data_IF_126436243512
#
_entry.id   IF_126436243512
#
_cell.length_a   1.000
_cell.length_b   1.000
_cell.length_c   1.000
_cell.angle_alpha   90.00
_cell.angle_beta   90.00
_cell.angle_gamma   90.00
#
_symmetry.space_group_name_H-M   'P 1'
#
loop_
_entity.id
_entity.type
_entity.pdbx_description
1 polymer ?
#
# COMPACT_ATOMS: atom_id res chain seq x y z
N UNK A 1 12.29 2.44 3.77
CA UNK A 1 12.07 2.97 2.71
C UNK A 1 13.43 2.82 1.55
N UNK A 2 12.92 2.30 0.52
CA UNK A 2 14.46 2.23 -0.65
C UNK A 2 14.61 3.96 -0.78
N UNK A 3 15.71 4.17 -0.71
CA UNK A 3 16.06 5.52 -0.71
C UNK A 3 16.17 5.69 -2.26
N UNK A 4 17.02 4.54 -3.11
CA UNK A 4 17.22 4.95 -4.40
C UNK A 4 15.73 5.06 -5.34
N UNK A 5 14.49 4.41 -5.33
CA UNK A 5 13.21 4.29 -5.79
C UNK A 5 12.59 5.57 -5.04
N UNK A 6 12.70 6.27 -4.27
CA UNK A 6 12.03 7.36 -3.77
C UNK A 6 12.40 8.30 -4.33
N UNK A 7 13.83 8.30 -4.67
CA UNK A 7 14.69 9.62 -5.31
C UNK A 7 14.12 9.48 -6.63
N UNK A 8 13.96 8.40 -7.55
CA UNK A 8 13.52 8.56 -8.88
C UNK A 8 12.20 8.99 -9.03
N UNK A 9 10.93 8.15 -8.34
CA UNK A 9 9.81 8.48 -7.91
C UNK A 9 9.40 10.02 -7.98
N UNK A 10 10.32 10.69 -7.26
CA UNK A 10 10.02 12.38 -7.23
C UNK A 10 11.02 13.18 -8.17
N UNK A 11 11.84 12.54 -8.46
CA UNK A 11 12.51 13.00 -9.85
C UNK A 11 13.84 14.13 -9.00
N UNK A 12 14.38 13.37 -7.99
CA UNK A 12 15.32 14.17 -7.16
C UNK A 12 16.67 13.12 -7.05
N UNK A 13 17.61 13.82 -6.89
CA UNK A 13 19.22 13.15 -6.69
C UNK A 13 18.73 12.51 -5.09
N UNK A 14 19.85 10.76 -5.76
CA UNK A 14 20.03 10.33 -4.13
C UNK A 14 20.06 11.05 -2.91
N UNK A 15 21.13 11.79 -3.24
CA UNK A 15 21.68 12.46 -2.11
C UNK A 15 20.71 13.50 -1.64
N UNK A 16 19.73 14.06 -1.81
CA UNK A 16 18.70 15.00 -1.32
C UNK A 16 17.84 13.86 -0.47
N UNK A 17 17.50 12.95 -1.22
CA UNK A 17 16.62 12.33 -0.04
C UNK A 17 17.52 11.53 1.41
N UNK A 18 18.45 10.86 1.10
CA UNK A 18 19.54 11.58 2.61
C UNK A 18 19.79 12.62 3.62
N UNK A 19 19.63 13.83 2.58
CA UNK A 19 20.03 14.91 3.27
C UNK A 19 18.76 15.02 3.92
N UNK A 20 17.43 15.34 3.72
CA UNK A 20 16.22 15.09 3.90
C UNK A 20 16.24 14.48 5.10
N UNK A 21 16.20 13.40 5.62
CA UNK A 21 15.98 12.93 7.17
C UNK A 21 16.67 13.95 8.59
N UNK A 22 17.49 15.07 7.83
CA UNK A 22 17.68 15.74 9.32
C UNK A 22 17.46 17.18 8.63
N UNK A 23 16.96 17.76 7.39
CA UNK A 23 17.16 19.12 7.10
C UNK A 23 15.68 18.78 6.48
N UNK A 24 14.92 18.21 6.29
CA UNK A 24 13.21 17.97 5.56
C UNK A 24 12.48 16.82 6.61
N UNK A 25 12.88 16.68 7.73
CA UNK A 25 11.98 15.29 8.58
C UNK A 25 10.79 15.13 8.33
N UNK A 26 9.71 16.19 8.10
CA UNK A 26 8.57 15.87 7.84
C UNK A 26 8.31 14.89 6.71
N UNK A 27 9.22 15.88 5.30
CA UNK A 27 9.17 15.09 4.16
C UNK A 27 9.67 13.83 4.19
N UNK A 28 10.74 13.59 4.35
CA UNK A 28 11.24 12.41 4.53
C UNK A 28 10.46 11.52 5.38
N UNK A 29 9.33 11.96 6.63
CA UNK A 29 8.21 10.32 6.61
C UNK A 29 7.51 10.71 6.28
N UNK A 30 6.70 11.53 5.66
CA UNK A 30 5.68 11.04 4.33
C UNK A 30 6.48 10.12 2.77
N UNK A 31 7.36 10.30 2.64
CA UNK A 31 7.91 9.19 1.55
C UNK A 31 8.08 7.93 2.51
N UNK A 32 9.03 8.08 3.71
CA UNK A 32 8.91 6.52 4.73
C UNK A 32 7.70 5.68 4.59
N UNK A 33 6.69 6.74 4.72
CA UNK A 33 4.89 6.17 4.97
C UNK A 33 4.27 5.51 3.93
N UNK A 34 4.61 6.68 2.68
CA UNK A 34 3.73 6.18 0.92
C UNK A 34 4.76 4.72 0.90
N UNK A 35 5.93 4.64 0.88
CA UNK A 35 6.63 3.22 0.51
C UNK A 35 6.61 2.52 1.40
N UNK A 36 6.68 2.83 2.85
CA UNK A 36 6.44 1.63 3.82
C UNK A 36 4.95 0.62 3.40
N UNK A 37 3.95 1.71 2.82
CA UNK A 37 2.60 1.09 2.33
C UNK A 37 2.68 0.22 1.20
N UNK A 38 3.77 0.52 0.39
CA UNK A 38 3.60 -0.41 -0.57
C UNK A 38 4.65 -1.47 -0.49
N UNK A 39 5.41 -1.42 0.59
CA UNK A 39 6.32 -2.59 1.00
C UNK A 39 5.12 -3.97 2.04
N UNK A 40 4.27 -3.21 2.59
CA UNK A 40 3.48 -3.85 3.42
C UNK A 40 2.23 -4.57 2.41
N UNK A 41 2.06 -4.24 1.49
CA UNK A 41 1.24 -4.91 0.71
C UNK A 41 1.55 -6.23 -0.37
N UNK A 42 1.44 -7.34 0.39
CA UNK A 42 1.51 -8.69 -0.13
C UNK A 42 1.48 -8.84 -1.15
N UNK A 43 1.81 -9.35 -2.36
CA UNK A 43 1.48 -9.46 -4.01
C UNK A 43 0.22 -9.79 -4.28
N UNK A 44 -0.79 -11.16 -3.08
CA UNK A 44 -1.67 -11.67 -3.01
C UNK A 44 -2.66 -10.09 -2.76
N UNK A 45 -2.28 -9.40 -2.13
CA UNK A 45 -3.39 -8.40 -2.02
C UNK A 45 -2.71 -7.41 -2.60
N UNK A 46 -2.14 -6.98 -3.65
CA UNK A 46 -2.47 -6.56 -4.54
C UNK A 46 -2.96 -6.89 -5.62
N UNK A 47 -3.05 -7.94 -5.98
CA UNK A 47 -3.69 -8.64 -7.05
C UNK A 47 -5.53 -9.02 -6.63
N UNK A 48 -5.50 -8.89 -4.86
CA UNK A 48 -6.76 -8.89 -5.02
C UNK A 48 -7.51 -7.28 -5.22
N UNK A 49 -6.94 -6.33 -4.85
CA UNK A 49 -6.64 -5.00 -5.10
C UNK A 49 -7.14 -4.65 -6.70
N UNK A 50 -6.67 -5.35 -7.64
CA UNK A 50 -6.60 -5.12 -9.04
C UNK A 50 -8.05 -6.21 -9.52
N UNK A 51 -8.16 -7.00 -8.78
CA UNK A 51 -9.16 -7.86 -9.73
C UNK A 51 -10.63 -7.36 -8.91
N UNK A 52 -10.96 -7.12 -7.68
CA UNK A 52 -11.61 -6.28 -7.18
C UNK A 52 -12.19 -5.09 -8.16
N UNK A 53 -11.31 -4.12 -7.92
CA UNK A 53 -11.71 -2.62 -8.94
C UNK A 53 -11.79 -3.03 -10.27
N UNK A 54 -11.92 -3.88 -11.14
CA UNK A 54 -12.46 -4.51 -12.22
C UNK A 54 -13.44 -5.05 -11.93
N UNK A 55 -14.61 -5.56 -10.63
CA UNK A 55 -15.61 -5.30 -10.50
C UNK A 55 -16.69 -4.20 -10.88
N UNK A 56 -18.03 -4.58 -11.20
CA UNK A 56 -18.90 -4.13 -11.06
C UNK A 56 -19.11 -3.73 -10.06
N UNK A 57 -20.39 -2.69 -9.19
CA UNK A 57 -20.55 -2.60 -7.66
C UNK A 57 -21.46 -3.20 -7.47
N UNK A 58 -21.84 -4.53 -7.77
CA UNK A 58 -22.41 -5.51 -7.14
C UNK A 58 -21.48 -6.58 -6.99
N UNK A 59 -20.94 -7.01 -7.76
CA UNK A 59 -20.40 -7.79 -7.62
C UNK A 59 -19.02 -7.63 -6.76
N UNK A 60 -18.53 -6.64 -6.08
CA UNK A 60 -17.83 -6.05 -5.16
C UNK A 60 -18.72 -5.83 -3.91
N UNK A 61 -19.88 -5.65 -3.68
CA UNK A 61 -20.73 -6.26 -2.56
C UNK A 61 -21.21 -7.57 -2.35
N UNK A 62 -21.27 -8.30 -3.51
CA UNK A 62 -21.14 -9.98 -3.51
C UNK A 62 -19.78 -10.61 -2.52
N UNK A 63 -18.72 -9.78 -3.01
CA UNK A 63 -17.21 -10.54 -2.76
C UNK A 63 -17.08 -10.32 -1.37
N UNK A 64 -17.44 -8.94 -1.06
CA UNK A 64 -17.37 -8.20 0.48
C UNK A 64 -18.36 -9.47 0.90
N UNK A 65 -19.80 -9.58 0.89
CA UNK A 65 -20.21 -10.38 1.72
C UNK A 65 -19.74 -11.43 2.08
N UNK A 66 -19.38 -12.25 0.92
CA UNK A 66 -18.65 -13.60 1.07
C UNK A 66 -17.25 -13.44 1.88
N UNK A 67 -16.76 -12.62 2.01
CA UNK A 67 -15.21 -12.63 2.74
C UNK A 67 -15.72 -12.37 4.19
N UNK A 68 -17.10 -11.63 4.64
CA UNK A 68 -17.46 -11.20 5.62
C UNK A 68 -18.02 -12.34 6.50
N UNK A 69 -18.66 -13.27 5.61
CA UNK A 69 -19.20 -14.84 5.92
C UNK A 69 -18.15 -15.80 6.44
N UNK A 70 -17.41 -15.72 5.67
CA UNK A 70 -15.47 -16.81 6.25
C UNK A 70 -15.28 -16.07 7.34
N UNK A 71 -15.21 -14.62 7.46
CA UNK A 71 -14.61 -14.18 8.79
C UNK A 71 -15.30 -14.82 10.00
N UNK A 72 -16.54 -14.73 10.03
CA UNK A 72 -17.71 -14.62 10.79
C UNK A 72 -17.84 -16.38 11.23
N UNK A 73 -17.69 -17.12 9.77
CA UNK A 73 -17.49 -18.86 10.34
C UNK A 73 -16.42 -19.22 11.00
N UNK A 74 -15.17 -18.72 10.74
CA UNK A 74 -13.66 -19.05 11.82
C UNK A 74 -14.16 -18.52 13.12
N UNK A 75 -15.36 -17.52 13.30
CA UNK A 75 -15.59 -17.35 15.06
C UNK A 75 -16.71 -18.36 15.71
N UNK A 76 -17.19 -18.88 14.58
CA UNK A 76 -18.25 -19.36 15.20
C UNK A 76 -17.45 -21.14 15.51
N UNK A 77 -16.74 -21.55 14.70
CA UNK A 77 -16.09 -22.71 14.67
C UNK A 77 -14.81 -22.99 13.23
#
# INVERSE_FOLDING_TARGET
>A
MNKREAAEFIGKDIKTIYNWEKTNPNLYKILEFYFQKESEINPTHKELIELFDRLSEIEQQFYLSDIKARILKKEIG
#
